data_IF_773361243652
#
_entry.id   IF_773361243652
#
_cell.length_a   1.000
_cell.length_b   1.000
_cell.length_c   1.000
_cell.angle_alpha   90.00
_cell.angle_beta   90.00
_cell.angle_gamma   90.00
#
_symmetry.space_group_name_H-M   'P 1'
#
loop_
_entity.id
_entity.type
_entity.pdbx_description
1 polymer ?
#
# COMPACT_ATOMS: atom_id res chain seq x y z
N UNK A 1 6.90 -13.70 -4.43
CA UNK A 1 7.36 -14.14 -5.62
C UNK A 1 9.07 -13.10 -5.82
N UNK A 2 8.88 -12.27 -6.15
CA UNK A 2 10.12 -11.35 -6.26
C UNK A 2 10.83 -10.54 -5.89
N UNK A 3 10.40 -10.76 -4.39
CA UNK A 3 11.10 -10.00 -2.95
C UNK A 3 11.16 -8.45 -3.08
N UNK A 4 9.51 -8.00 -3.39
CA UNK A 4 10.06 -6.86 -3.07
C UNK A 4 9.54 -6.61 -1.75
N UNK A 5 9.74 -5.42 -0.86
CA UNK A 5 9.90 -5.49 0.05
C UNK A 5 8.17 -4.56 0.00
N UNK A 6 7.67 -5.10 0.98
CA UNK A 6 5.99 -4.71 1.17
C UNK A 6 5.58 -5.30 2.87
N UNK A 7 4.83 -4.64 2.90
CA UNK A 7 4.03 -5.23 4.52
C UNK A 7 3.88 -6.54 4.34
N UNK A 8 4.25 -7.10 6.04
CA UNK A 8 3.95 -8.93 5.69
C UNK A 8 2.08 -9.10 6.07
N UNK A 9 1.78 -9.82 4.63
CA UNK A 9 0.15 -10.20 4.20
C UNK A 9 -0.07 -11.01 4.23
N UNK A 10 -1.91 -11.46 4.43
CA UNK A 10 -2.61 -12.64 3.85
C UNK A 10 -3.10 -12.15 3.48
N UNK A 11 -4.40 -13.05 2.27
CA UNK A 11 -5.49 -13.17 1.86
C UNK A 11 -6.31 -14.37 2.37
N UNK A 12 -7.43 -13.79 2.24
CA UNK A 12 -8.90 -14.65 2.90
C UNK A 12 -9.77 -14.18 2.70
N UNK A 13 -10.11 -15.57 2.29
CA UNK A 13 -11.82 -15.46 1.52
C UNK A 13 -13.22 -15.90 2.31
N UNK A 14 -12.76 -15.56 3.86
CA UNK A 14 -13.45 -16.24 4.76
C UNK A 14 -13.21 -15.53 6.26
N UNK A 15 -14.64 -15.49 6.83
CA UNK A 15 -14.49 -14.23 7.68
C UNK A 15 -13.80 -15.10 9.43
N UNK A 16 -13.92 -16.22 9.34
CA UNK A 16 -13.16 -17.23 10.64
C UNK A 16 -11.98 -17.52 9.97
N UNK A 17 -11.09 -17.34 8.68
CA UNK A 17 -9.98 -17.68 8.72
C UNK A 17 -8.94 -15.82 9.09
N UNK A 18 -10.08 -14.66 8.35
CA UNK A 18 -9.56 -13.73 8.37
C UNK A 18 -9.29 -13.34 10.11
N UNK A 19 -10.04 -13.91 11.12
CA UNK A 19 -10.11 -13.73 12.28
C UNK A 19 -8.94 -14.40 13.05
N UNK A 20 -8.98 -15.53 12.67
CA UNK A 20 -7.49 -16.55 13.10
C UNK A 20 -6.18 -15.82 13.15
N UNK A 21 -6.04 -15.29 11.79
CA UNK A 21 -4.70 -14.44 11.51
C UNK A 21 -4.72 -13.49 12.23
N UNK A 22 -6.16 -12.47 12.09
CA UNK A 22 -5.44 -11.12 13.29
C UNK A 22 -5.46 -10.97 14.71
N UNK A 23 -6.27 -12.45 15.60
CA UNK A 23 -5.88 -13.14 16.75
C UNK A 23 -4.33 -12.91 16.51
N UNK A 24 -3.41 -13.87 15.77
CA UNK A 24 -2.41 -14.74 15.92
C UNK A 24 -1.71 -13.34 16.11
N UNK A 25 -1.79 -12.41 15.35
CA UNK A 25 -0.70 -11.09 14.55
C UNK A 25 -0.94 -9.91 15.65
N UNK A 26 -2.15 -9.66 16.28
CA UNK A 26 -2.59 -8.34 17.19
C UNK A 26 -2.80 -6.97 16.31
N UNK A 27 -2.98 -6.01 16.81
CA UNK A 27 -2.80 -4.76 16.79
C UNK A 27 -1.66 -3.70 17.15
N UNK A 28 -1.52 -2.78 16.31
CA UNK A 28 -1.63 -2.18 15.04
C UNK A 28 -1.59 -2.98 13.71
N UNK A 29 -3.11 -3.12 13.02
CA UNK A 29 -3.27 -3.97 11.75
C UNK A 29 -3.85 -3.03 10.67
N UNK A 30 -3.65 -3.57 9.32
CA UNK A 30 -4.08 -2.75 8.10
C UNK A 30 -4.82 -4.04 7.69
N UNK A 31 -6.68 -3.53 7.37
CA UNK A 31 -7.52 -4.33 6.87
C UNK A 31 -7.78 -3.54 5.07
N UNK A 32 -7.56 -4.85 4.16
CA UNK A 32 -7.90 -4.24 2.76
C UNK A 32 -8.87 -4.99 2.03
N UNK A 33 -10.12 -3.99 2.03
CA UNK A 33 -11.35 -5.22 1.22
C UNK A 33 -10.59 -5.42 -0.62
N UNK A 34 -10.25 -6.79 -1.09
CA UNK A 34 -9.83 -6.75 -2.34
C UNK A 34 -10.98 -6.26 -3.55
N UNK A 35 -10.21 -5.13 -4.45
CA UNK A 35 -11.04 -4.10 -5.43
C UNK A 35 -11.44 -2.78 -5.14
N UNK A 36 -11.92 -2.74 -5.98
CA UNK A 36 -11.78 -1.17 -6.74
C UNK A 36 -13.18 -0.48 -5.35
N UNK A 37 -12.38 -0.46 -4.54
CA UNK A 37 -13.45 0.10 -3.07
C UNK A 37 -13.72 1.59 -3.22
N UNK A 38 -13.27 2.56 -3.95
CA UNK A 38 -13.28 3.86 -4.15
C UNK A 38 -12.81 4.64 -3.15
N UNK A 39 -11.78 4.75 -2.62
CA UNK A 39 -10.68 4.28 -1.48
C UNK A 39 -11.34 4.28 0.31
N UNK A 40 -12.61 3.89 -0.18
CA UNK A 40 -13.10 3.28 1.53
C UNK A 40 -12.81 2.14 2.14
N UNK A 41 -11.68 1.00 1.09
CA UNK A 41 -11.99 0.00 1.15
C UNK A 41 -10.67 -0.63 2.18
N UNK A 42 -9.82 0.79 3.10
CA UNK A 42 -8.90 0.48 3.55
C UNK A 42 -9.12 0.73 5.27
N UNK A 43 -8.84 -0.05 6.00
CA UNK A 43 -9.10 -0.15 7.60
C UNK A 43 -7.66 0.27 7.99
N UNK A 44 -7.38 1.35 9.23
CA UNK A 44 -6.05 0.98 9.77
C UNK A 44 -6.03 1.10 11.11
N UNK A 45 -6.54 -0.35 11.30
CA UNK A 45 -6.97 -0.75 12.58
C UNK A 45 -6.20 -1.01 14.04
N UNK A 46 -6.11 0.24 15.03
CA UNK A 46 -5.66 0.87 15.94
C UNK A 46 -5.67 -0.53 16.93
N UNK A 47 -6.87 -1.09 17.35
CA UNK A 47 -7.15 -2.42 18.55
C UNK A 47 -7.46 -3.32 17.59
N UNK A 48 -7.27 -4.02 18.86
CA UNK A 48 -8.27 -5.73 18.23
C UNK A 48 -9.89 -5.57 17.91
N UNK A 49 -10.55 -4.67 18.63
CA UNK A 49 -11.87 -4.27 18.61
C UNK A 49 -12.34 -3.45 17.20
N UNK A 50 -11.09 -2.61 16.87
CA UNK A 50 -11.01 -1.77 15.75
C UNK A 50 -11.17 -2.82 14.70
N UNK A 51 -10.07 -3.73 14.70
CA UNK A 51 -9.83 -5.03 13.60
C UNK A 51 -10.89 -5.83 13.45
N UNK A 52 -12.01 -6.38 14.65
CA UNK A 52 -12.96 -7.41 14.29
C UNK A 52 -14.02 -6.33 13.78
N UNK A 53 -14.07 -5.20 13.96
CA UNK A 53 -15.28 -4.68 13.20
C UNK A 53 -14.57 -4.10 12.18
N UNK A 54 -14.05 -3.80 11.80
CA UNK A 54 -13.58 -3.57 10.37
C UNK A 54 -13.76 -5.08 9.54
N UNK A 55 -13.13 -6.06 10.06
CA UNK A 55 -13.55 -7.71 9.51
C UNK A 55 -14.86 -8.17 9.42
N UNK A 56 -15.80 -7.41 10.09
CA UNK A 56 -17.12 -7.66 9.95
C UNK A 56 -17.89 -6.91 9.05
N UNK A 57 -17.44 -5.97 8.72
CA UNK A 57 -17.98 -5.23 7.78
C UNK A 57 -17.41 -5.18 6.22
N UNK A 58 -15.89 -6.01 6.20
CA UNK A 58 -15.58 -6.57 4.88
C UNK A 58 -16.95 -7.75 4.55
N UNK A 59 -16.76 -8.38 5.11
CA UNK A 59 -17.75 -9.50 4.95
C UNK A 59 -19.62 -9.49 5.31
N UNK A 60 -20.19 -8.15 5.74
CA UNK A 60 -21.35 -8.35 6.20
C UNK A 60 -21.97 -8.02 4.32
N UNK A 61 -21.49 -7.80 3.57
CA UNK A 61 -21.97 -7.43 1.87
C UNK A 61 -22.08 -5.97 1.39
N UNK A 62 -21.40 -4.98 2.36
CA UNK A 62 -21.41 -3.78 2.42
C UNK A 62 -20.61 -3.37 0.76
N UNK A 63 -19.66 -4.22 0.54
CA UNK A 63 -18.55 -3.86 -0.89
C UNK A 63 -19.31 -4.49 -2.09
N UNK A 64 -20.10 -5.45 -1.73
CA UNK A 64 -20.58 -5.93 -3.12
C UNK A 64 -19.66 -7.43 -3.42
N UNK A 65 -19.34 -7.67 -4.33
CA UNK A 65 -18.25 -8.58 -4.35
C UNK A 65 -16.55 -8.23 -4.00
N UNK A 66 -16.79 -6.98 -4.01
CA UNK A 66 -15.48 -6.51 -3.55
C UNK A 66 -15.41 -6.99 -1.11
N UNK A 67 -16.11 -7.24 -1.32
CA UNK A 67 -15.77 -8.17 -0.02
C UNK A 67 -15.67 -9.27 0.19
N UNK A 68 -15.44 -10.26 -1.14
CA UNK A 68 -15.52 -11.89 -1.33
C UNK A 68 -14.16 -12.44 -0.78
N UNK A 69 -12.73 -10.88 -0.66
CA UNK A 69 -11.69 -11.61 -0.22
C UNK A 69 -11.23 -10.05 0.73
N UNK A 70 -10.33 -10.50 1.76
CA UNK A 70 -9.77 -9.22 2.49
C UNK A 70 -8.31 -9.48 2.49
N UNK A 71 -7.35 -8.53 2.19
CA UNK A 71 -5.94 -8.71 2.31
C UNK A 71 -5.69 -8.13 3.94
N UNK A 72 -4.70 -8.88 4.70
CA UNK A 72 -4.33 -8.14 6.10
C UNK A 72 -2.80 -7.74 6.03
N UNK A 73 -2.75 -6.85 6.34
CA UNK A 73 -1.33 -6.75 5.94
C UNK A 73 -0.76 -5.84 7.84
N UNK A 74 0.54 -5.92 8.10
CA UNK A 74 1.41 -5.55 9.37
C UNK A 74 1.44 -4.40 9.11
N UNK A 75 0.81 -3.20 9.80
CA UNK A 75 0.96 -1.74 9.76
C UNK A 75 2.38 -1.11 9.83
N UNK A 76 2.60 -0.63 9.02
CA UNK A 76 4.13 -0.11 8.91
C UNK A 76 4.31 1.12 9.15
N UNK A 77 5.27 1.58 9.93
CA UNK A 77 5.61 2.76 10.95
C UNK A 77 6.46 4.02 9.77
N UNK A 78 6.57 5.01 9.55
CA UNK A 78 7.54 5.88 8.42
C UNK A 78 6.71 7.00 7.84
N UNK A 79 7.24 7.70 6.95
CA UNK A 79 6.99 8.88 6.25
C UNK A 79 6.65 8.38 5.41
N UNK A 80 5.61 8.77 4.72
CA UNK A 80 4.82 8.20 3.66
C UNK A 80 5.42 8.97 1.99
N UNK A 81 5.60 8.24 1.28
CA UNK A 81 6.17 9.44 -0.03
C UNK A 81 5.37 8.22 -1.55
N UNK A 82 5.02 9.45 -2.23
CA UNK A 82 5.03 8.98 -3.94
C UNK A 82 6.03 8.90 -4.33
N UNK A 83 6.08 7.92 -5.40
CA UNK A 83 7.48 7.65 -6.12
C UNK A 83 6.97 7.26 -7.74
N UNK A 84 7.42 8.24 -8.46
CA UNK A 84 7.27 8.01 -10.41
C UNK A 84 8.04 7.46 -11.59
N UNK A 85 7.60 6.78 -12.10
CA UNK A 85 8.40 6.03 -13.02
C UNK A 85 7.67 5.69 -14.29
N UNK A 86 7.94 6.78 -15.37
CA UNK A 86 8.11 6.18 -16.84
C UNK A 86 8.46 5.17 -17.66
N UNK A 87 7.43 3.95 -17.83
CA UNK A 87 7.99 2.74 -18.02
C UNK A 87 7.73 2.43 -19.72
N UNK A 88 8.58 1.81 -20.03
CA UNK A 88 8.71 1.52 -21.79
C UNK A 88 8.21 0.17 -21.66
N UNK A 89 8.07 -0.63 -20.83
CA UNK A 89 7.79 -2.14 -20.92
C UNK A 89 9.40 -2.96 -20.58
N UNK A 90 11.04 -1.95 -20.65
CA UNK A 90 11.54 -2.98 -20.32
C UNK A 90 12.87 -2.16 -18.88
N UNK A 91 12.35 -0.25 -19.52
CA UNK A 91 13.11 0.54 -18.75
C UNK A 91 12.32 1.22 -18.05
N UNK A 92 12.96 1.55 -16.67
CA UNK A 92 11.80 2.84 -16.07
C UNK A 92 13.05 3.45 -15.36
N UNK A 93 12.50 5.15 -15.43
CA UNK A 93 12.94 6.52 -15.71
C UNK A 93 12.38 6.80 -14.28
N UNK A 94 13.15 6.65 -13.55
CA UNK A 94 12.28 8.12 -12.07
C UNK A 94 12.45 8.97 -12.80
N UNK A 95 11.31 9.93 -12.12
CA UNK A 95 11.06 11.51 -12.70
C UNK A 95 10.19 12.39 -11.88
N UNK A 96 9.69 11.85 -10.13
CA UNK A 96 9.43 12.71 -9.49
C UNK A 96 9.57 12.11 -8.29
N UNK A 97 9.08 12.64 -7.36
CA UNK A 97 8.39 12.27 -6.10
C UNK A 97 7.77 12.69 -5.45
N UNK A 98 6.98 13.32 -4.72
CA UNK A 98 5.97 13.33 -3.75
C UNK A 98 5.46 13.37 -2.52
N UNK A 99 5.11 14.15 -1.59
CA UNK A 99 4.31 13.52 -0.61
C UNK A 99 3.25 14.11 -0.27
N UNK A 100 1.86 13.32 -0.17
CA UNK A 100 0.53 13.55 -0.10
C UNK A 100 0.38 13.61 0.97
N UNK A 101 -0.41 14.82 1.30
CA UNK A 101 -1.13 14.53 3.03
C UNK A 101 -2.47 14.20 2.60
N UNK A 102 -3.09 13.00 3.05
CA UNK A 102 -4.10 12.19 2.76
C UNK A 102 -5.01 12.77 4.21
N UNK A 103 -4.98 13.55 5.26
CA UNK A 103 -5.94 13.44 6.15
C UNK A 103 -6.43 14.76 5.97
N UNK A 104 -7.70 14.75 6.39
CA UNK A 104 -8.78 16.28 6.24
C UNK A 104 -8.02 17.28 7.51
N UNK A 105 -7.61 16.88 8.75
CA UNK A 105 -7.19 17.82 9.26
C UNK A 105 -5.38 18.43 9.85
N UNK A 106 -5.23 19.68 9.93
CA UNK A 106 -3.84 19.95 9.95
C UNK A 106 -3.24 18.83 11.34
N UNK A 107 -2.26 18.74 11.03
CA UNK A 107 -1.18 17.83 11.77
C UNK A 107 -1.95 16.07 11.62
N UNK A 108 -1.81 15.89 10.49
CA UNK A 108 -2.69 14.50 10.34
C UNK A 108 -3.80 14.24 10.76
N UNK A 109 -4.70 14.83 11.69
CA UNK A 109 -5.83 14.14 12.13
C UNK A 109 -7.18 13.95 11.31
N UNK A 110 -8.28 13.94 11.79
CA UNK A 110 -9.47 13.28 11.00
C UNK A 110 -9.58 12.24 10.40
N UNK A 111 -10.43 11.81 9.35
CA UNK A 111 -10.83 10.73 8.37
C UNK A 111 -9.65 10.64 7.03
N UNK A 112 -9.42 9.81 6.71
CA UNK A 112 -8.38 10.19 5.72
C UNK A 112 -9.30 10.20 4.33
N UNK A 113 -8.67 10.66 3.31
CA UNK A 113 -9.54 11.18 2.07
C UNK A 113 -8.59 10.78 0.81
N UNK A 114 -8.85 11.60 -0.60
CA UNK A 114 -8.58 11.04 -1.82
C UNK A 114 -6.82 11.56 -1.84
N UNK A 115 -6.71 12.67 -0.72
CA UNK A 115 -5.26 13.39 -0.51
C UNK A 115 -5.86 14.82 -1.07
N UNK A 116 -5.57 15.68 0.62
CA UNK A 116 -6.08 17.26 0.50
C UNK A 116 -4.63 18.08 -0.21
N UNK A 117 -3.70 17.67 -0.26
CA UNK A 117 -2.70 18.12 -1.05
C UNK A 117 -1.29 17.58 -0.98
N UNK A 118 -0.28 17.95 -2.25
CA UNK A 118 0.94 17.13 -2.03
C UNK A 118 2.08 18.33 -2.72
N UNK A 119 3.32 18.09 -2.16
CA UNK A 119 4.41 18.76 -2.80
C UNK A 119 5.72 17.66 -3.41
N UNK A 120 6.25 18.57 -4.05
CA UNK A 120 7.59 18.06 -5.09
C UNK A 120 8.49 19.32 -4.93
N UNK A 121 9.79 18.25 -5.28
CA UNK A 121 10.53 17.06 -4.36
C UNK A 121 10.00 17.07 -2.87
N UNK A 122 9.34 15.16 -2.47
CA UNK A 122 9.80 14.63 -1.34
C UNK A 122 10.82 15.16 -0.54
N UNK A 123 11.31 15.71 0.52
CA UNK A 123 12.51 15.48 0.99
C UNK A 123 13.26 14.29 1.50
N UNK A 124 12.19 13.55 2.08
CA UNK A 124 12.45 11.89 2.60
C UNK A 124 12.98 10.83 1.33
N UNK A 125 12.46 11.19 -0.07
CA UNK A 125 13.00 10.19 -0.96
C UNK A 125 14.68 11.12 -1.31
N UNK A 126 15.79 11.36 -0.76
CA UNK A 126 16.76 11.17 -0.83
C UNK A 126 17.57 10.62 -2.12
N UNK A 127 19.19 10.90 -2.69
CA UNK A 127 19.25 10.39 -3.62
C UNK A 127 19.70 8.74 -3.52
N UNK A 128 20.10 8.57 -2.27
CA UNK A 128 20.16 7.02 -1.77
C UNK A 128 18.72 6.70 -1.50
N UNK A 129 17.49 6.99 -1.08
CA UNK A 129 16.27 6.08 -0.84
C UNK A 129 15.99 6.19 -2.10
N UNK A 130 16.04 6.87 -3.14
CA UNK A 130 15.49 6.89 -4.42
C UNK A 130 16.11 5.56 -5.34
N UNK A 131 17.55 5.43 -5.26
CA UNK A 131 18.55 4.29 -5.61
C UNK A 131 18.15 2.86 -5.23
N UNK A 132 17.83 2.96 -3.72
CA UNK A 132 16.83 1.80 -3.11
C UNK A 132 16.23 1.37 -3.69
N UNK A 133 14.92 2.37 -3.63
CA UNK A 133 13.98 1.80 -4.04
C UNK A 133 13.52 1.50 -5.59
N UNK A 134 14.55 1.93 -6.60
CA UNK A 134 14.81 1.45 -7.57
C UNK A 134 15.07 0.34 -7.81
N UNK A 135 16.14 -0.22 -7.11
CA UNK A 135 17.12 -1.78 -7.00
C UNK A 135 15.75 -2.45 -6.43
N UNK A 136 15.13 -2.38 -5.17
CA UNK A 136 14.37 -2.99 -4.33
C UNK A 136 12.97 -3.19 -4.51
N UNK A 137 12.59 -2.30 -5.41
CA UNK A 137 10.63 -2.25 -5.61
C UNK A 137 10.64 -1.85 -7.38
N UNK A 138 11.06 -1.20 -7.74
CA UNK A 138 10.80 -0.91 -9.30
C UNK A 138 11.31 -2.05 -10.33
N UNK A 139 12.93 -1.92 -10.46
CA UNK A 139 13.04 -3.06 -11.62
C UNK A 139 12.82 -4.47 -11.14
N UNK A 140 12.77 -4.87 -9.91
CA UNK A 140 12.03 -6.19 -9.69
C UNK A 140 10.57 -6.77 -9.70
N UNK A 141 9.89 -4.92 -9.79
CA UNK A 141 8.41 -5.18 -10.43
C UNK A 141 8.14 -5.32 -11.83
N UNK A 142 9.33 -4.52 -12.64
CA UNK A 142 9.40 -4.28 -14.48
C UNK A 142 10.01 -5.63 -14.59
N UNK A 143 10.74 -6.15 -13.92
CA UNK A 143 11.47 -7.58 -14.51
C UNK A 143 10.00 -8.76 -14.31
N UNK A 144 9.70 -8.69 -13.34
CA UNK A 144 8.32 -9.87 -12.89
C UNK A 144 7.14 -9.35 -13.61
N UNK A 145 6.90 -8.27 -14.25
CA UNK A 145 5.72 -8.06 -15.23
C UNK A 145 6.56 -8.47 -16.75
N UNK A 146 7.80 -8.39 -17.22
CA UNK A 146 8.00 -8.90 -18.36
C UNK A 146 7.79 -10.56 -18.18
N UNK A 147 8.62 -11.07 -17.10
CA UNK A 147 8.73 -12.25 -17.21
C UNK A 147 7.78 -13.06 -16.49
N UNK A 148 6.11 -12.17 -16.73
CA UNK A 148 4.68 -13.08 -16.32
C UNK A 148 4.40 -12.98 -17.91
N UNK A 149 4.85 -12.14 -19.04
CA UNK A 149 4.46 -11.79 -20.28
C UNK A 149 3.23 -10.90 -20.23
N UNK A 150 3.36 -10.02 -19.30
CA UNK A 150 2.77 -8.37 -19.30
C UNK A 150 3.45 -7.35 -19.01
N UNK A 151 4.40 -7.17 -20.18
CA UNK A 151 5.42 -6.26 -19.84
C UNK A 151 4.76 -4.54 -19.62
N UNK A 152 4.90 -3.99 -18.66
CA UNK A 152 4.15 -2.66 -18.00
C UNK A 152 4.87 -1.56 -19.03
N UNK A 153 4.16 -0.77 -19.81
CA UNK A 153 4.59 0.60 -20.50
C UNK A 153 3.15 1.68 -20.05
N UNK A 154 3.47 2.82 -19.67
CA UNK A 154 3.14 3.93 -19.00
C UNK A 154 3.71 4.71 -17.60
N UNK A 155 2.96 5.07 -16.68
CA UNK A 155 3.05 5.81 -15.80
C UNK A 155 3.24 5.10 -14.68
N UNK A 156 4.55 4.17 -13.59
CA UNK A 156 4.18 3.43 -13.13
C UNK A 156 4.38 4.47 -11.68
N UNK A 157 2.83 4.58 -10.90
CA UNK A 157 2.81 5.07 -9.33
C UNK A 157 3.76 4.50 -8.28
N UNK A 158 4.60 4.49 -7.10
CA UNK A 158 4.92 3.77 -6.17
C UNK A 158 4.53 4.31 -4.81
N UNK A 159 3.34 3.81 -4.39
CA UNK A 159 3.26 4.63 -2.60
C UNK A 159 4.02 3.76 -1.93
N UNK A 160 4.38 4.54 -0.73
CA UNK A 160 5.84 3.88 0.12
C UNK A 160 5.68 4.43 1.34
N UNK A 161 5.63 3.68 2.14
CA UNK A 161 6.08 3.67 3.49
C UNK A 161 7.59 4.04 3.94
N UNK A 162 8.45 4.82 3.80
CA UNK A 162 9.71 5.16 4.37
C UNK A 162 10.15 4.66 5.72
N UNK A 163 10.32 3.43 6.01
CA UNK A 163 10.38 3.24 7.79
C UNK A 163 12.08 3.26 8.15
N UNK A 164 12.08 3.48 9.18
CA UNK A 164 13.85 2.99 9.08
C UNK A 164 14.47 1.78 8.86
N UNK A 165 13.78 1.04 8.25
CA UNK A 165 14.71 -0.55 7.38
C UNK A 165 14.54 0.17 6.21
N UNK A 166 14.29 1.23 5.01
CA UNK A 166 14.29 1.50 3.79
C UNK A 166 12.88 1.87 3.85
N UNK A 167 12.22 1.69 2.12
CA UNK A 167 11.31 1.84 1.46
C UNK A 167 10.58 0.55 1.41
N UNK A 168 9.22 0.60 1.83
CA UNK A 168 8.29 -0.66 1.88
C UNK A 168 7.22 0.00 0.92
N UNK A 169 7.15 -1.20 -0.14
CA UNK A 169 5.55 -0.52 -0.83
C UNK A 169 4.36 -1.00 -0.05
N UNK A 170 3.71 0.28 -0.44
CA UNK A 170 2.56 0.09 0.12
C UNK A 170 1.10 -0.47 -0.99
N UNK A 171 1.54 0.10 -2.21
CA UNK A 171 0.54 -0.13 -3.41
C UNK A 171 1.25 0.45 -5.01
N UNK A 172 0.45 0.09 -6.00
CA UNK A 172 0.39 0.67 -7.47
C UNK A 172 -0.90 0.95 -7.87
N UNK A 173 -0.73 2.02 -8.19
CA UNK A 173 -1.20 2.71 -9.28
C UNK A 173 -1.05 3.38 -10.62
#
# INVERSE_FOLDING_TARGET
RYNIPTAAYGRFGDLASAKAYVEKTGAPIVIKADGLAAGKGVTVAMTMDEAQAALASCFDGSFGAAGAEVVIEEFMTGEEASFFCLCDGMTALPFGTAQDHKRVGDGDVGPNTGGMGAYSPAPVMTPDMIGRTMREIIEPTMRGMAELGAPFAGILFAGLMITENGPKLIEYN
#
